data_IF_788299298756
#
_entry.id   IF_788299298756
#
_cell.length_a   1.000
_cell.length_b   1.000
_cell.length_c   1.000
_cell.angle_alpha   90.00
_cell.angle_beta   90.00
_cell.angle_gamma   90.00
#
_symmetry.space_group_name_H-M   'P 1'
#
loop_
_entity.id
_entity.type
_entity.pdbx_description
1 polymer ?
#
# COMPACT_ATOMS: atom_id res chain seq x y z
N UNK A 1 10.60 22.57 2.83
CA UNK A 1 9.65 21.95 2.13
C UNK A 1 9.47 21.65 0.99
N UNK A 2 9.66 22.55 -0.05
CA UNK A 2 9.35 21.77 -1.36
C UNK A 2 10.08 20.97 -1.81
N UNK A 3 11.62 20.88 -1.43
CA UNK A 3 12.59 19.61 -1.80
C UNK A 3 11.42 18.40 -2.27
N UNK A 4 11.15 18.00 -0.88
CA UNK A 4 10.52 16.78 -0.79
C UNK A 4 9.52 16.60 -1.71
N UNK A 5 8.63 17.27 -1.64
CA UNK A 5 7.38 17.25 -1.98
C UNK A 5 7.01 16.91 -3.51
N UNK A 6 8.45 17.86 -4.52
CA UNK A 6 8.95 17.55 -5.74
C UNK A 6 9.26 16.45 -5.99
N UNK A 7 10.41 15.48 -5.17
CA UNK A 7 10.87 14.78 -5.36
C UNK A 7 10.08 13.36 -5.24
N UNK A 8 8.55 13.66 -4.71
CA UNK A 8 7.75 12.82 -4.49
C UNK A 8 6.85 12.76 -5.32
N UNK A 9 6.81 13.69 -5.77
CA UNK A 9 5.88 14.23 -6.98
C UNK A 9 6.39 13.34 -8.33
N UNK A 10 7.58 13.45 -8.72
CA UNK A 10 8.36 13.10 -9.38
C UNK A 10 8.16 11.22 -9.72
N UNK A 11 7.97 10.79 -8.42
CA UNK A 11 8.27 9.23 -8.19
C UNK A 11 6.76 8.41 -7.69
N UNK A 12 5.66 9.55 -7.53
CA UNK A 12 4.60 9.40 -7.03
C UNK A 12 3.27 8.49 -7.43
N UNK A 13 3.20 8.39 -9.32
CA UNK A 13 2.89 7.22 -10.07
C UNK A 13 3.47 6.30 -8.97
N UNK A 14 4.56 5.58 -9.14
CA UNK A 14 4.94 4.37 -8.70
C UNK A 14 4.94 4.16 -7.06
N UNK A 15 4.89 5.72 -6.44
CA UNK A 15 4.87 5.19 -5.41
C UNK A 15 3.25 4.70 -5.21
N UNK A 16 2.55 5.31 -5.38
CA UNK A 16 1.39 5.21 -5.55
C UNK A 16 0.42 3.11 -5.61
N UNK A 17 1.26 2.95 -6.85
CA UNK A 17 1.08 1.95 -7.52
C UNK A 17 1.77 0.90 -6.71
N UNK A 18 3.00 0.72 -6.12
CA UNK A 18 3.81 -0.08 -5.42
C UNK A 18 3.42 -0.46 -4.16
N UNK A 19 2.59 1.20 -3.31
CA UNK A 19 1.65 0.66 -2.16
C UNK A 19 0.68 0.49 -2.56
N UNK A 20 -0.04 -0.12 -2.82
CA UNK A 20 -1.13 -0.52 -3.68
C UNK A 20 -1.19 -1.66 -3.52
N UNK A 21 -0.59 -2.29 -4.09
CA UNK A 21 -0.48 -3.76 -4.29
C UNK A 21 1.09 -4.64 -3.58
N UNK A 22 1.60 -3.64 -3.08
CA UNK A 22 2.06 -4.61 -1.82
C UNK A 22 1.36 -4.54 0.08
N UNK A 23 1.86 -5.15 0.46
CA UNK A 23 1.12 -5.16 1.89
C UNK A 23 1.72 -4.02 2.79
N UNK A 24 2.07 -3.19 2.04
CA UNK A 24 2.14 -1.70 2.70
C UNK A 24 0.70 -1.04 2.83
N UNK A 25 0.50 -0.41 3.92
CA UNK A 25 -0.22 0.61 4.41
C UNK A 25 -0.85 1.58 3.43
N UNK A 26 -1.54 1.30 2.44
CA UNK A 26 -1.97 2.02 1.49
C UNK A 26 -2.46 3.45 1.74
N UNK A 27 -3.53 3.76 3.15
CA UNK A 27 -3.50 5.19 3.66
C UNK A 27 -2.10 5.96 3.83
N UNK A 28 -1.45 4.94 4.14
CA UNK A 28 -0.26 6.33 4.87
C UNK A 28 0.06 7.24 3.39
N UNK A 29 0.54 6.43 2.16
CA UNK A 29 0.83 7.01 0.71
C UNK A 29 -0.49 8.09 0.27
N UNK A 30 -1.87 7.48 0.40
CA UNK A 30 -3.01 8.39 0.06
C UNK A 30 -3.03 9.51 1.31
N UNK A 31 -2.21 9.84 2.08
CA UNK A 31 -2.35 10.66 2.85
C UNK A 31 -1.25 11.64 2.65
N UNK A 32 -0.02 11.03 2.15
CA UNK A 32 1.20 11.88 2.01
C UNK A 32 1.29 12.40 0.19
N UNK A 33 0.10 11.36 -0.96
CA UNK A 33 -0.51 12.16 -1.93
C UNK A 33 -0.71 13.31 -1.78
N UNK A 34 -1.98 13.39 -0.22
CA UNK A 34 -2.65 14.53 -0.70
C UNK A 34 -2.08 15.88 0.16
N UNK A 35 -0.85 15.18 1.09
CA UNK A 35 0.08 16.76 1.80
C UNK A 35 0.68 17.11 0.55
N UNK A 36 1.38 16.17 -0.42
CA UNK A 36 2.34 16.79 -1.73
C UNK A 36 2.01 17.05 -3.27
N UNK A 37 0.46 17.38 -2.57
CA UNK A 37 -0.47 17.78 -3.81
C UNK A 37 0.00 17.05 -4.90
N UNK A 38 0.32 15.84 -5.20
CA UNK A 38 0.44 15.19 -5.97
C UNK A 38 -0.83 15.10 -7.00
N UNK A 39 -0.45 15.36 -8.86
CA UNK A 39 -1.51 15.36 -9.62
C UNK A 39 -2.57 14.77 -9.13
N UNK A 40 -3.88 15.05 -9.28
CA UNK A 40 -5.05 14.09 -9.07
C UNK A 40 -5.41 12.88 -9.66
N UNK A 41 -5.39 13.14 -11.29
CA UNK A 41 -5.41 12.04 -12.87
C UNK A 41 -4.60 11.08 -12.30
N UNK A 42 -3.12 11.30 -11.97
CA UNK A 42 -2.10 10.61 -11.57
C UNK A 42 -2.62 9.44 -10.14
N UNK A 43 -2.88 10.15 -9.43
CA UNK A 43 -3.18 9.61 -8.10
C UNK A 43 -4.22 8.55 -8.45
N UNK A 44 -5.51 9.12 -9.50
CA UNK A 44 -6.72 8.45 -9.03
C UNK A 44 -6.37 7.21 -10.49
N UNK A 45 -5.68 7.27 -11.03
CA UNK A 45 -5.30 6.57 -12.53
C UNK A 45 -4.43 5.40 -11.81
N UNK A 46 -3.38 5.83 -10.53
CA UNK A 46 -2.50 4.86 -9.81
C UNK A 46 -3.24 3.79 -9.08
N UNK A 47 -4.49 4.82 -8.10
CA UNK A 47 -5.13 3.78 -7.07
C UNK A 47 -6.04 2.89 -7.67
N UNK A 48 -6.80 3.64 -8.89
CA UNK A 48 -7.92 2.28 -9.67
C UNK A 48 -6.98 1.35 -9.94
N UNK A 49 -6.14 1.65 -10.72
CA UNK A 49 -5.34 0.58 -11.18
C UNK A 49 -4.52 -0.70 -9.94
N UNK A 50 -4.51 -0.18 -8.84
CA UNK A 50 -3.15 -0.47 -7.85
C UNK A 50 -4.32 -1.82 -7.00
N UNK A 51 -5.72 -0.88 -6.91
CA UNK A 51 -6.90 -1.40 -6.17
C UNK A 51 -7.32 -2.55 -7.30
N UNK A 52 -7.25 -2.70 -8.29
CA UNK A 52 -8.46 -3.28 -9.20
C UNK A 52 -7.12 -4.41 -9.58
N UNK A 53 -6.53 -3.90 -9.66
CA UNK A 53 -5.02 -5.44 -9.31
C UNK A 53 -5.20 -6.39 -8.46
N UNK A 54 -5.26 -5.59 -6.80
CA UNK A 54 -5.54 -6.50 -6.08
C UNK A 54 -6.66 -7.28 -5.77
N UNK A 55 -8.09 -6.64 -6.01
CA UNK A 55 -9.13 -7.45 -5.99
C UNK A 55 -9.62 -7.88 -7.31
N UNK A 56 -9.35 -8.08 -8.12
CA UNK A 56 -8.54 -8.38 -9.64
C UNK A 56 -7.66 -10.31 -9.11
N UNK A 57 -6.62 -10.08 -8.46
CA UNK A 57 -6.34 -11.05 -7.98
C UNK A 57 -6.53 -11.86 -6.96
N UNK A 58 -7.55 -11.29 -5.67
CA UNK A 58 -8.22 -12.29 -5.03
C UNK A 58 -9.30 -13.31 -5.16
N UNK A 59 -10.07 -12.36 -6.39
CA UNK A 59 -11.26 -12.56 -7.12
C UNK A 59 -11.00 -13.90 -8.26
N UNK A 60 -9.75 -13.76 -8.59
CA UNK A 60 -8.86 -14.88 -9.55
C UNK A 60 -8.61 -15.56 -8.81
N UNK A 61 -8.12 -15.85 -7.43
CA UNK A 61 -7.59 -16.39 -6.46
C UNK A 61 -8.50 -17.68 -5.62
N UNK A 62 -10.11 -16.71 -5.64
CA UNK A 62 -11.06 -17.70 -5.06
C UNK A 62 -11.67 -17.86 -6.09
N UNK A 63 -12.01 -17.87 -7.23
CA UNK A 63 -12.68 -18.60 -8.76
C UNK A 63 -11.81 -19.83 -8.74
N UNK A 64 -10.75 -19.73 -9.06
CA UNK A 64 -9.61 -20.83 -9.19
C UNK A 64 -9.73 -21.81 -8.04
N UNK A 65 -9.63 -21.28 -6.80
CA UNK A 65 -9.30 -22.31 -5.74
C UNK A 65 -10.44 -22.64 -4.61
N UNK A 66 -11.39 -21.48 -4.95
CA UNK A 66 -12.54 -21.66 -4.00
C UNK A 66 -12.41 -21.92 -2.36
N UNK A 67 -12.93 -22.33 -1.37
CA UNK A 67 -13.01 -22.05 -0.14
C UNK A 67 -11.68 -22.21 0.60
N UNK A 68 -10.65 -23.01 -0.13
CA UNK A 68 -9.36 -23.12 0.64
C UNK A 68 -8.57 -21.58 1.03
N UNK A 69 -8.62 -20.85 -0.29
CA UNK A 69 -8.37 -19.63 -0.35
C UNK A 69 -8.63 -18.80 0.34
N UNK A 70 -9.96 -18.89 0.92
CA UNK A 70 -10.31 -17.83 1.53
C UNK A 70 -10.28 -18.10 2.99
N UNK A 71 -10.03 -19.00 3.61
CA UNK A 71 -9.41 -19.58 5.14
C UNK A 71 -7.95 -18.96 5.17
N UNK A 72 -6.68 -19.00 3.82
CA UNK A 72 -5.81 -18.90 4.23
C UNK A 72 -5.78 -17.66 4.15
N UNK A 73 -6.53 -16.71 2.82
CA UNK A 73 -6.52 -14.78 3.04
C UNK A 73 -6.62 -15.03 4.47
N UNK A 74 -8.40 -14.85 5.20
CA UNK A 74 -8.79 -14.28 6.03
C UNK A 74 -7.55 -14.96 7.56
N UNK A 75 -6.81 -16.19 7.30
CA UNK A 75 -5.84 -16.38 8.26
C UNK A 75 -4.83 -15.88 7.89
N UNK A 76 -4.29 -15.25 7.62
CA UNK A 76 -2.64 -14.87 7.02
C UNK A 76 -2.62 -13.40 6.76
N UNK A 77 -3.64 -12.73 6.13
CA UNK A 77 -3.51 -11.28 6.16
C UNK A 77 -3.70 -10.44 7.01
N UNK A 78 -4.34 -10.97 8.15
CA UNK A 78 -4.56 -10.09 9.32
C UNK A 78 -2.86 -10.26 10.01
N UNK A 79 -2.02 -11.25 10.44
CA UNK A 79 -1.07 -11.42 10.91
C UNK A 79 0.26 -10.84 10.40
N UNK A 80 -0.14 -11.15 8.70
CA UNK A 80 0.89 -10.19 8.11
C UNK A 80 0.58 -8.89 8.22
N UNK A 81 -0.44 -7.63 8.26
CA UNK A 81 -0.88 -6.78 8.66
C UNK A 81 -0.38 -6.31 10.15
N UNK A 82 -0.83 -6.90 11.26
CA UNK A 82 -0.21 -6.86 12.16
C UNK A 82 1.45 -6.65 12.69
N UNK A 83 2.20 -7.78 12.03
CA UNK A 83 3.45 -8.06 11.89
C UNK A 83 4.09 -6.74 11.13
N UNK A 84 3.64 -6.54 9.86
CA UNK A 84 4.20 -5.13 9.62
C UNK A 84 3.79 -4.05 10.34
N UNK A 85 2.79 -3.59 11.22
CA UNK A 85 2.72 -2.48 12.11
C UNK A 85 3.33 -2.61 13.12
N UNK A 86 3.59 -3.67 13.58
CA UNK A 86 4.59 -3.78 15.03
C UNK A 86 6.01 -3.67 14.24
N UNK A 87 6.65 -4.16 13.60
CA UNK A 87 7.60 -3.38 12.68
C UNK A 87 8.28 -2.03 12.17
N UNK A 88 7.22 -1.23 11.90
CA UNK A 88 6.83 0.01 11.23
C UNK A 88 7.27 0.69 12.77
N UNK A 89 6.56 0.31 13.93
CA UNK A 89 6.41 1.07 15.13
C UNK A 89 7.98 0.90 15.65
N UNK A 90 8.66 -0.23 15.38
CA UNK A 90 9.68 -0.86 16.34
C UNK A 90 10.83 -0.12 15.21
N UNK A 91 10.91 -0.49 14.09
CA UNK A 91 11.56 0.25 13.29
C UNK A 91 11.67 2.21 13.50
N UNK A 92 10.61 2.61 14.26
CA UNK A 92 10.83 3.94 13.87
C UNK A 92 11.40 4.55 15.42
N UNK A 93 11.11 3.52 16.48
CA UNK A 93 11.48 3.56 17.97
C UNK A 93 12.93 3.08 17.47
N UNK A 94 13.72 2.28 17.13
CA UNK A 94 15.08 2.05 17.08
C UNK A 94 16.15 3.18 16.19
N UNK A 95 15.25 3.66 15.11
CA UNK A 95 16.16 4.68 14.72
C UNK A 95 16.12 5.67 15.49
N UNK A 96 15.15 6.09 16.57
CA UNK A 96 15.31 7.23 17.44
C UNK A 96 16.42 7.19 18.70
N UNK A 97 16.51 5.78 18.82
CA UNK A 97 17.76 5.31 19.98
C UNK A 97 19.01 5.81 19.81
N UNK A 98 19.17 5.36 18.15
CA UNK A 98 20.48 5.78 17.69
C UNK A 98 20.68 7.46 17.35
#
# INVERSE_FOLDING_TARGET
MASFSQKYNEVGLWAVITAGVSPIPFKVITIMSGATNLNFVVFVGASLVSRGIRFFIVAGLLNFYGHEIKIFIERYLNWVFMLFVILLIFGFIGIKLI
#
